data_IF_061091388396
#
_entry.id   IF_061091388396
#
_cell.length_a   1.000
_cell.length_b   1.000
_cell.length_c   1.000
_cell.angle_alpha   90.00
_cell.angle_beta   90.00
_cell.angle_gamma   90.00
#
_symmetry.space_group_name_H-M   'P 1'
#
loop_
_entity.id
_entity.type
_entity.pdbx_description
1 polymer ?
#
# COMPACT_ATOMS: atom_id res chain seq x y z
N UNK A 1 -8.83 -44.05 66.99
CA UNK A 1 -9.44 -42.90 67.51
C UNK A 1 -9.05 -41.97 67.34
N UNK A 2 -10.07 -41.37 67.16
CA UNK A 2 -10.31 -39.69 67.32
C UNK A 2 -9.30 -38.74 66.26
N UNK A 3 -9.33 -38.32 64.90
CA UNK A 3 -10.40 -36.89 65.80
C UNK A 3 -9.35 -36.00 64.62
N UNK A 4 -10.12 -34.79 63.07
CA UNK A 4 -10.13 -33.90 63.56
C UNK A 4 -8.93 -33.16 62.77
N UNK A 5 -8.98 -32.46 61.73
CA UNK A 5 -10.40 -31.74 61.40
C UNK A 5 -10.20 -31.16 59.98
N UNK A 6 -11.23 -30.85 59.39
CA UNK A 6 -10.92 -29.89 58.21
C UNK A 6 -10.52 -29.72 57.43
N UNK A 7 -11.18 -30.57 55.95
CA UNK A 7 -11.38 -29.26 54.95
C UNK A 7 -12.57 -30.07 54.11
N UNK A 8 -13.74 -30.23 54.13
CA UNK A 8 -14.79 -31.02 53.63
C UNK A 8 -15.05 -29.02 53.40
N UNK A 9 -14.56 -28.56 52.12
CA UNK A 9 -14.89 -27.28 51.49
C UNK A 9 -14.61 -27.40 49.98
N UNK A 10 -13.61 -27.53 49.72
CA UNK A 10 -12.71 -27.61 48.20
C UNK A 10 -12.59 -27.99 46.87
N UNK A 11 -13.83 -29.30 46.86
CA UNK A 11 -13.37 -29.96 45.88
C UNK A 11 -14.68 -29.91 44.92
N UNK A 12 -16.05 -29.13 45.24
CA UNK A 12 -16.93 -28.43 44.59
C UNK A 12 -16.19 -26.77 43.56
N UNK A 13 -15.56 -26.00 43.95
CA UNK A 13 -14.47 -25.22 43.42
C UNK A 13 -13.52 -25.61 42.52
N UNK A 14 -13.75 -26.28 42.05
CA UNK A 14 -12.15 -26.74 41.42
C UNK A 14 -12.78 -26.91 39.43
N UNK A 15 -13.92 -27.12 39.37
CA UNK A 15 -14.71 -27.46 38.23
C UNK A 15 -15.00 -26.12 37.02
N UNK A 16 -15.18 -25.14 37.93
CA UNK A 16 -15.28 -23.95 37.27
C UNK A 16 -14.23 -23.39 36.47
N UNK A 17 -12.80 -23.29 37.49
CA UNK A 17 -11.51 -22.85 37.06
C UNK A 17 -10.99 -23.83 36.80
N UNK A 18 -10.94 -24.77 35.43
CA UNK A 18 -10.31 -25.61 34.64
C UNK A 18 -9.89 -25.42 33.05
N UNK A 19 -10.72 -24.33 32.90
CA UNK A 19 -10.90 -24.08 31.33
C UNK A 19 -10.65 -22.93 30.58
N UNK A 20 -9.80 -22.06 31.63
CA UNK A 20 -9.71 -20.51 31.71
C UNK A 20 -8.34 -20.03 32.30
N UNK A 21 -7.35 -20.94 32.01
CA UNK A 21 -5.87 -20.82 32.23
C UNK A 21 -5.18 -21.89 31.53
N UNK A 22 -5.13 -21.27 30.23
CA UNK A 22 -4.06 -21.58 28.91
C UNK A 22 -3.29 -21.36 29.26
N UNK A 23 -1.90 -21.72 30.26
CA UNK A 23 -0.36 -21.48 29.91
C UNK A 23 -0.25 -21.28 28.55
N UNK A 24 -0.10 -19.72 28.41
CA UNK A 24 0.80 -19.16 27.01
C UNK A 24 1.35 -20.03 26.18
N UNK A 25 1.58 -21.04 24.99
CA UNK A 25 2.44 -21.78 24.28
C UNK A 25 3.85 -20.78 24.72
N UNK A 26 4.83 -21.08 25.12
CA UNK A 26 6.59 -20.93 25.51
C UNK A 26 6.57 -20.52 24.06
N UNK A 27 7.07 -19.39 23.30
CA UNK A 27 7.12 -19.25 21.71
C UNK A 27 8.58 -19.59 21.62
N UNK A 28 9.16 -20.80 21.75
CA UNK A 28 10.56 -21.13 21.89
C UNK A 28 10.47 -21.79 20.63
N UNK A 29 10.85 -20.90 19.67
CA UNK A 29 11.55 -21.09 18.46
C UNK A 29 12.43 -21.95 18.08
N UNK A 30 12.89 -23.07 18.28
CA UNK A 30 14.20 -23.68 17.87
C UNK A 30 14.98 -23.43 17.40
N UNK A 31 16.25 -23.20 17.60
CA UNK A 31 17.04 -22.49 16.74
C UNK A 31 17.38 -23.50 15.48
N UNK A 32 17.61 -22.53 14.43
CA UNK A 32 17.63 -22.87 12.73
C UNK A 32 18.30 -24.40 13.05
N UNK A 33 18.56 -25.26 12.56
CA UNK A 33 19.03 -27.02 12.22
C UNK A 33 20.41 -26.80 11.82
N UNK A 34 21.43 -27.38 12.30
CA UNK A 34 23.06 -27.30 12.25
C UNK A 34 23.36 -26.73 10.63
N UNK A 35 22.46 -27.39 9.31
CA UNK A 35 22.95 -27.75 8.08
C UNK A 35 22.69 -25.73 7.98
N UNK A 36 21.14 -25.15 7.88
CA UNK A 36 20.77 -24.16 7.62
C UNK A 36 21.73 -23.36 8.38
N UNK A 37 21.95 -23.22 9.79
CA UNK A 37 22.77 -22.25 10.36
C UNK A 37 24.17 -22.07 9.50
N UNK A 38 24.57 -23.13 9.33
CA UNK A 38 26.58 -23.14 8.88
C UNK A 38 25.60 -22.49 7.43
N UNK A 39 24.48 -22.69 6.25
CA UNK A 39 24.54 -21.82 5.55
C UNK A 39 24.02 -20.21 5.39
N UNK A 40 23.28 -19.93 6.58
CA UNK A 40 23.09 -18.79 7.07
C UNK A 40 23.96 -17.85 7.15
N UNK A 41 25.45 -18.47 8.03
CA UNK A 41 26.89 -18.19 8.81
C UNK A 41 27.58 -17.90 7.66
N UNK A 42 27.80 -18.69 6.37
CA UNK A 42 28.68 -18.69 5.20
C UNK A 42 27.71 -17.45 4.60
N UNK A 43 26.77 -17.44 4.00
CA UNK A 43 25.91 -16.25 3.54
C UNK A 43 26.14 -14.25 4.25
N UNK A 44 26.46 -15.05 5.52
CA UNK A 44 26.32 -13.31 6.52
C UNK A 44 27.92 -13.34 6.11
N UNK A 45 28.99 -14.33 6.02
CA UNK A 45 30.43 -13.44 6.77
C UNK A 45 30.82 -13.44 5.26
N UNK A 46 30.03 -13.96 4.07
CA UNK A 46 30.23 -13.17 2.40
C UNK A 46 30.02 -11.77 2.39
N UNK A 47 28.39 -11.33 3.02
CA UNK A 47 28.11 -9.74 2.91
C UNK A 47 29.57 -9.05 3.61
N UNK A 48 29.86 -9.65 4.92
CA UNK A 48 31.00 -8.71 5.92
C UNK A 48 31.73 -8.72 4.99
N UNK A 49 32.11 -9.67 4.29
CA UNK A 49 33.60 -9.30 3.84
C UNK A 49 33.53 -8.00 2.57
N UNK A 50 31.98 -8.24 1.88
CA UNK A 50 31.84 -7.57 0.56
C UNK A 50 31.90 -6.10 1.22
N UNK A 51 30.70 -6.07 2.87
CA UNK A 51 31.15 -4.50 3.73
C UNK A 51 32.29 -4.35 3.60
N UNK A 52 33.36 -4.83 4.43
CA UNK A 52 34.44 -4.50 4.40
C UNK A 52 35.44 -4.01 3.08
N UNK A 53 35.35 -4.45 2.11
CA UNK A 53 36.13 -4.85 1.14
C UNK A 53 35.55 -3.34 0.22
N UNK A 54 34.15 -2.84 0.50
CA UNK A 54 34.23 -1.79 -0.32
C UNK A 54 34.35 -0.36 0.86
N UNK A 55 34.43 -0.74 2.14
CA UNK A 55 34.94 0.25 2.83
C UNK A 55 36.27 0.52 2.96
N UNK A 56 36.91 -0.49 2.83
CA UNK A 56 39.04 -0.16 2.48
C UNK A 56 39.26 0.57 1.37
N UNK A 57 38.19 -0.12 -0.41
CA UNK A 57 38.77 0.35 -1.20
C UNK A 57 37.87 1.88 -1.89
N UNK A 58 36.65 2.10 -1.59
CA UNK A 58 36.36 3.58 -1.73
C UNK A 58 35.34 3.88 -0.64
N UNK A 59 35.98 4.48 0.44
CA UNK A 59 35.45 4.70 1.90
C UNK A 59 34.68 5.95 1.71
N UNK A 60 34.18 6.76 0.45
CA UNK A 60 33.48 7.44 0.01
C UNK A 60 32.10 6.54 -0.01
N UNK A 61 32.24 6.11 -1.52
CA UNK A 61 31.33 5.38 -1.53
C UNK A 61 30.48 4.54 -0.75
N UNK A 62 31.16 3.98 0.28
CA UNK A 62 30.85 3.20 1.65
C UNK A 62 30.02 3.68 2.43
N UNK A 63 30.73 4.85 2.82
CA UNK A 63 29.77 6.30 3.55
C UNK A 63 28.19 6.94 3.07
N UNK A 64 28.26 6.49 1.48
CA UNK A 64 27.04 6.81 0.89
C UNK A 64 26.16 5.24 1.23
N UNK A 65 26.69 4.10 0.72
CA UNK A 65 25.98 3.08 0.76
C UNK A 65 24.82 2.74 2.48
N UNK A 66 25.91 3.05 2.98
CA UNK A 66 25.96 2.73 4.71
C UNK A 66 24.92 3.89 4.96
N UNK A 67 24.55 5.26 4.89
CA UNK A 67 23.67 6.45 4.66
C UNK A 67 22.07 6.00 3.90
N UNK A 68 22.94 5.51 2.66
CA UNK A 68 21.40 4.69 2.28
C UNK A 68 20.82 4.03 2.24
N UNK A 69 21.71 2.69 3.12
CA UNK A 69 21.11 1.49 3.91
C UNK A 69 20.35 1.14 4.75
N UNK A 70 20.89 2.33 5.91
CA UNK A 70 20.05 2.92 7.10
C UNK A 70 18.71 3.64 6.96
N UNK A 71 19.12 4.86 6.08
CA UNK A 71 17.64 5.08 5.39
C UNK A 71 16.58 4.31 5.08
N UNK A 72 17.06 3.35 4.19
CA UNK A 72 16.36 2.45 3.57
C UNK A 72 15.32 1.08 4.78
N UNK A 73 16.15 0.67 5.58
CA UNK A 73 15.86 0.11 6.82
C UNK A 73 15.07 0.75 7.55
N UNK A 74 14.74 2.01 7.54
CA UNK A 74 13.75 3.22 8.34
C UNK A 74 12.44 3.19 7.92
N UNK A 75 12.80 3.74 5.93
CA UNK A 75 11.77 3.21 5.61
C UNK A 75 11.19 1.48 5.55
N UNK A 76 11.54 0.81 5.47
CA UNK A 76 11.11 -0.75 5.86
C UNK A 76 10.22 -0.65 7.28
N UNK A 77 11.26 -0.31 8.16
CA UNK A 77 9.90 0.11 9.30
C UNK A 77 9.25 0.75 9.51
N UNK A 78 8.88 1.63 9.00
CA UNK A 78 7.86 3.10 8.89
C UNK A 78 6.71 2.27 8.05
N UNK A 79 7.23 1.79 7.39
CA UNK A 79 6.04 0.87 6.16
C UNK A 79 5.72 -0.20 6.78
N UNK A 80 6.63 -0.69 7.71
CA UNK A 80 5.24 -2.21 8.40
C UNK A 80 4.85 -1.71 9.15
N UNK A 81 5.01 -0.88 10.00
CA UNK A 81 4.66 0.09 11.56
C UNK A 81 2.98 0.77 10.58
N UNK A 82 3.43 1.44 9.56
CA UNK A 82 2.07 1.56 8.73
C UNK A 82 0.88 0.68 8.12
N UNK A 83 1.57 -0.28 8.32
CA UNK A 83 0.56 -1.40 7.48
C UNK A 83 -0.25 -2.24 8.58
N UNK A 84 0.78 -2.40 9.77
CA UNK A 84 0.22 -2.86 11.23
C UNK A 84 -0.79 -2.13 11.64
N UNK A 85 -0.95 -0.41 11.88
CA UNK A 85 -1.93 0.43 12.44
C UNK A 85 -2.71 -0.05 11.55
N UNK A 86 -2.94 0.46 10.06
CA UNK A 86 -3.58 0.30 8.75
C UNK A 86 -4.72 -1.09 9.12
N UNK A 87 -4.40 -1.80 9.72
CA UNK A 87 -4.68 -3.23 9.56
C UNK A 87 -5.42 -3.57 10.57
N UNK A 88 -5.21 -2.64 11.67
CA UNK A 88 -5.51 -2.85 13.15
C UNK A 88 -6.94 -2.08 13.29
N UNK A 89 -6.62 -0.33 12.24
CA UNK A 89 -7.97 0.19 12.25
C UNK A 89 -8.96 0.06 11.03
N UNK A 90 -8.43 -1.46 10.24
CA UNK A 90 -9.35 -1.36 9.62
C UNK A 90 -10.44 -2.61 9.83
N UNK A 91 -9.40 -3.53 10.27
CA UNK A 91 -9.76 -5.28 10.32
C UNK A 91 -10.01 -5.69 12.33
N UNK A 92 -9.49 -4.93 12.45
CA UNK A 92 -9.80 -5.21 14.14
C UNK A 92 -10.59 -3.90 14.94
N UNK A 93 -10.69 -3.15 14.06
CA UNK A 93 -11.19 -2.17 14.50
C UNK A 93 -11.07 -1.25 15.83
N UNK A 94 -9.85 -0.97 16.19
CA UNK A 94 -8.86 -0.52 16.98
C UNK A 94 -9.52 0.77 16.79
N UNK A 95 -9.65 1.69 18.26
CA UNK A 95 -9.61 3.29 17.93
C UNK A 95 -8.19 3.80 18.26
N UNK A 96 -8.18 4.72 17.68
CA UNK A 96 -6.94 5.52 17.33
C UNK A 96 -5.92 5.90 18.54
N UNK A 97 -6.83 5.99 19.61
CA UNK A 97 -6.17 6.59 21.41
C UNK A 97 -5.43 5.41 22.23
N UNK A 98 -5.56 4.38 21.10
CA UNK A 98 -4.64 2.86 21.22
C UNK A 98 -3.35 2.96 21.07
N UNK A 99 -3.28 3.98 19.87
CA UNK A 99 -1.78 3.55 19.23
C UNK A 99 -0.83 4.62 19.38
N UNK A 100 0.43 4.12 19.75
CA UNK A 100 1.57 5.35 20.29
C UNK A 100 1.27 6.63 19.13
N UNK A 101 2.00 7.31 20.02
CA UNK A 101 2.08 9.07 19.27
C UNK A 101 3.18 8.73 18.20
N UNK A 102 4.24 8.02 17.92
CA UNK A 102 4.86 7.02 16.69
C UNK A 102 4.12 7.15 15.72
N UNK A 103 3.59 5.39 16.27
CA UNK A 103 2.72 4.75 14.91
C UNK A 103 1.55 6.09 14.30
N UNK A 104 0.88 7.23 15.31
CA UNK A 104 -0.23 7.77 14.70
C UNK A 104 0.57 9.10 13.96
N UNK A 105 1.99 9.12 14.28
CA UNK A 105 2.70 10.29 13.12
C UNK A 105 2.92 9.27 11.83
N UNK A 106 3.60 7.69 11.66
CA UNK A 106 3.91 7.19 10.58
C UNK A 106 2.72 7.09 9.87
N UNK A 107 1.60 6.57 10.29
CA UNK A 107 0.42 6.83 9.85
C UNK A 107 0.21 7.65 8.87
N UNK A 108 -0.05 9.14 9.55
CA UNK A 108 -0.47 10.35 9.11
C UNK A 108 0.86 11.10 7.95
N UNK A 109 1.78 10.48 8.65
CA UNK A 109 3.05 11.13 7.27
C UNK A 109 2.51 10.29 6.29
N UNK A 110 2.96 8.84 6.03
CA UNK A 110 2.62 7.80 5.25
C UNK A 110 1.23 8.49 4.21
N UNK A 111 -0.04 8.32 5.31
CA UNK A 111 -1.28 8.97 4.76
C UNK A 111 -1.06 10.27 3.62
N UNK A 112 -1.15 11.21 4.61
CA UNK A 112 -0.49 12.54 3.70
C UNK A 112 0.52 12.47 2.40
N UNK A 113 1.62 11.71 2.79
CA UNK A 113 2.29 12.10 1.69
C UNK A 113 1.91 10.91 0.37
N UNK A 114 0.76 10.62 0.64
CA UNK A 114 0.11 10.03 -0.58
C UNK A 114 -0.44 10.81 -1.55
N UNK A 115 -0.88 12.54 -1.03
CA UNK A 115 -1.64 12.92 -1.78
C UNK A 115 -0.54 14.04 -2.09
N UNK A 116 0.15 13.84 -3.48
CA UNK A 116 0.88 14.84 -4.44
C UNK A 116 0.16 15.44 -5.08
N UNK A 117 0.10 17.14 -4.45
CA UNK A 117 -0.24 18.27 -5.45
C UNK A 117 0.12 18.56 -6.61
N UNK A 118 -0.88 18.85 -7.54
CA UNK A 118 -0.93 18.67 -8.87
C UNK A 118 0.51 19.58 -9.53
N UNK A 119 1.11 20.59 -8.74
CA UNK A 119 2.73 20.59 -9.13
C UNK A 119 3.65 20.38 -9.04
N UNK A 120 3.12 19.07 -8.11
CA UNK A 120 4.44 17.72 -7.44
C UNK A 120 4.49 16.70 -8.50
N UNK A 121 3.31 16.60 -8.77
CA UNK A 121 2.86 15.60 -10.25
C UNK A 121 3.69 15.99 -11.10
N UNK A 122 3.90 17.05 -11.31
CA UNK A 122 4.29 17.61 -13.12
C UNK A 122 5.60 18.04 -12.90
N UNK A 123 6.02 18.24 -12.14
CA UNK A 123 7.79 18.56 -11.54
C UNK A 123 8.29 17.27 -12.03
N UNK A 124 7.52 15.61 -11.91
CA UNK A 124 8.16 14.77 -11.94
C UNK A 124 7.82 13.88 -13.65
N UNK A 125 7.04 14.82 -14.11
CA UNK A 125 6.76 14.70 -15.74
C UNK A 125 7.69 13.73 -16.43
N UNK A 126 8.98 14.57 -16.44
CA UNK A 126 9.98 14.12 -17.18
C UNK A 126 10.34 12.75 -17.06
N UNK A 127 10.19 11.89 -15.52
CA UNK A 127 10.28 10.68 -15.52
C UNK A 127 9.77 9.95 -16.27
N UNK A 128 8.43 10.27 -16.64
CA UNK A 128 7.17 9.69 -17.50
C UNK A 128 7.50 9.78 -18.94
N UNK A 129 8.07 10.55 -19.26
CA UNK A 129 8.75 10.71 -20.44
C UNK A 129 9.82 10.37 -20.65
N UNK A 130 11.18 9.63 -19.66
CA UNK A 130 12.15 9.21 -19.47
C UNK A 130 12.41 7.36 -19.92
N UNK A 131 13.01 6.43 -20.30
CA UNK A 131 13.00 5.17 -20.60
C UNK A 131 12.19 3.86 -19.66
N UNK A 132 12.25 4.83 -18.24
CA UNK A 132 11.71 3.86 -16.95
C UNK A 132 10.12 3.63 -16.87
N UNK A 133 9.57 4.83 -17.70
CA UNK A 133 8.22 5.24 -17.24
C UNK A 133 7.52 5.16 -18.35
N UNK A 134 8.23 5.39 -19.37
CA UNK A 134 7.49 5.58 -20.89
C UNK A 134 6.15 4.65 -21.25
N UNK A 135 4.78 4.64 -21.68
CA UNK A 135 4.15 3.96 -22.36
C UNK A 135 4.22 2.42 -22.48
N UNK A 136 5.61 2.88 -23.86
CA UNK A 136 5.94 1.52 -24.71
C UNK A 136 7.03 0.71 -23.82
N UNK A 137 7.32 1.24 -22.76
CA UNK A 137 8.37 0.48 -21.69
C UNK A 137 8.09 -0.40 -20.53
N UNK A 138 6.78 0.29 -19.85
CA UNK A 138 5.96 -0.42 -18.87
C UNK A 138 5.83 -1.92 -19.26
N UNK A 139 5.99 -3.06 -18.17
CA UNK A 139 6.06 -4.18 -18.16
C UNK A 139 4.16 -4.42 -19.40
N UNK A 140 4.49 -5.48 -19.95
CA UNK A 140 3.40 -6.35 -20.51
C UNK A 140 1.80 -6.47 -19.43
N UNK A 141 2.13 -6.94 -18.06
CA UNK A 141 1.52 -7.26 -17.18
C UNK A 141 0.84 -6.06 -16.42
N UNK A 142 1.60 -4.81 -16.53
CA UNK A 142 2.01 -3.66 -16.01
C UNK A 142 0.56 -2.86 -16.83
N UNK A 143 1.01 -2.54 -18.00
CA UNK A 143 -0.15 -2.18 -19.18
C UNK A 143 -0.63 -2.62 -19.20
N UNK A 144 -1.63 -4.19 -18.78
CA UNK A 144 -2.70 -4.31 -18.64
C UNK A 144 -3.75 -3.67 -17.33
N UNK A 145 -2.69 -3.80 -16.35
CA UNK A 145 -3.11 -3.48 -15.39
C UNK A 145 -3.64 -1.62 -15.21
N UNK A 146 -3.24 -0.59 -16.33
CA UNK A 146 -3.50 0.52 -16.24
C UNK A 146 -4.83 0.15 -17.32
N UNK A 147 -4.97 -0.45 -18.03
CA UNK A 147 -5.53 -0.80 -19.24
C UNK A 147 -7.03 -1.20 -18.97
N UNK A 148 -7.15 -1.84 -17.49
CA UNK A 148 -8.39 -2.38 -16.67
C UNK A 148 -8.74 -1.00 -16.39
N UNK A 149 -7.73 -0.41 -15.56
CA UNK A 149 -8.60 0.93 -14.36
C UNK A 149 -9.40 2.02 -15.21
N UNK A 150 -9.01 2.10 -16.75
CA UNK A 150 -10.01 3.06 -17.45
C UNK A 150 -10.73 2.20 -18.44
N UNK A 151 -10.96 0.54 -18.44
CA UNK A 151 -11.84 -0.21 -19.02
C UNK A 151 -11.28 -0.52 -20.50
N UNK A 152 -10.03 -0.09 -20.74
CA UNK A 152 -9.45 -0.26 -22.08
C UNK A 152 -9.44 -1.37 -23.15
N UNK A 153 -9.26 -1.36 -23.67
CA UNK A 153 -8.25 -2.81 -24.78
C UNK A 153 -7.15 -3.30 -23.31
N UNK A 154 -7.14 -4.51 -23.25
CA UNK A 154 -5.57 -4.88 -22.99
C UNK A 154 -4.60 -5.36 -24.22
N UNK A 155 -4.93 -4.59 -25.15
CA UNK A 155 -3.68 -4.91 -26.25
C UNK A 155 -3.22 -3.56 -26.08
N UNK A 156 -1.87 -4.04 -26.01
CA UNK A 156 -0.46 -2.80 -25.84
C UNK A 156 -0.07 -1.82 -26.71
N UNK A 157 -0.63 -2.32 -27.79
CA UNK A 157 -0.80 -0.86 -28.29
C UNK A 157 -1.21 0.14 -28.86
N UNK A 158 -3.03 -0.49 -28.02
CA UNK A 158 -4.08 0.41 -28.04
C UNK A 158 -3.92 1.45 -27.01
N UNK A 159 -3.06 1.36 -25.67
CA UNK A 159 -3.26 1.65 -24.34
C UNK A 159 -3.00 3.69 -24.71
N UNK A 160 -1.82 3.92 -25.27
CA UNK A 160 -1.74 5.26 -25.93
C UNK A 160 -2.95 5.85 -26.15
N UNK A 161 -3.31 5.27 -27.61
CA UNK A 161 -4.31 5.53 -28.73
C UNK A 161 -5.90 5.69 -27.50
N UNK A 162 -5.82 4.78 -26.21
CA UNK A 162 -7.34 5.06 -25.57
C UNK A 162 -7.27 6.12 -24.31
N UNK A 163 -5.33 6.23 -24.18
CA UNK A 163 -5.37 7.50 -23.48
C UNK A 163 -5.62 8.65 -24.10
N UNK A 164 -5.45 8.80 -25.52
CA UNK A 164 -5.92 9.97 -25.62
C UNK A 164 -7.23 10.16 -25.95
N UNK A 165 -8.01 9.50 -26.20
CA UNK A 165 -9.42 9.44 -25.85
C UNK A 165 -10.16 10.30 -24.44
N UNK A 166 -9.10 9.86 -23.35
CA UNK A 166 -9.23 10.66 -22.23
C UNK A 166 -9.03 12.43 -22.01
N UNK A 167 -8.03 12.32 -22.46
CA UNK A 167 -7.25 13.42 -23.03
C UNK A 167 -8.47 14.46 -23.66
N UNK A 168 -8.82 14.10 -24.90
CA UNK A 168 -9.58 14.98 -25.66
C UNK A 168 -11.10 15.35 -24.77
N UNK A 169 -11.24 14.25 -24.08
CA UNK A 169 -12.81 14.44 -22.83
C UNK A 169 -12.08 15.27 -22.44
N UNK A 170 -11.16 15.43 -21.54
CA UNK A 170 -10.49 16.48 -20.44
C UNK A 170 -10.52 17.86 -21.44
N UNK A 171 -10.41 17.58 -22.15
CA UNK A 171 -9.95 19.04 -23.04
C UNK A 171 -11.53 19.87 -23.95
N UNK A 172 -12.62 18.56 -23.54
CA UNK A 172 -13.90 18.95 -23.68
C UNK A 172 -14.66 19.34 -22.56
N UNK A 173 -13.88 18.77 -21.76
CA UNK A 173 -14.82 19.64 -20.17
C UNK A 173 -13.98 20.99 -19.68
N UNK A 174 -13.17 21.04 -19.82
CA UNK A 174 -12.38 22.22 -19.73
C UNK A 174 -13.09 23.77 -20.76
N UNK A 175 -13.37 23.01 -21.89
CA UNK A 175 -14.32 23.65 -22.35
C UNK A 175 -15.75 24.11 -22.27
N UNK A 176 -16.49 23.14 -22.11
CA UNK A 176 -17.84 23.79 -21.40
C UNK A 176 -17.89 24.00 -20.36
N UNK A 177 -17.01 23.45 -19.47
CA UNK A 177 -17.09 24.10 -17.98
C UNK A 177 -17.83 22.86 -17.26
N UNK A 178 -17.44 22.73 -16.10
CA UNK A 178 -18.51 22.10 -15.01
C UNK A 178 -20.10 22.41 -14.84
N UNK A 179 -19.95 24.03 -14.75
CA UNK A 179 -21.33 24.24 -14.47
C UNK A 179 -22.47 23.81 -15.02
N UNK A 180 -22.08 23.97 -16.50
CA UNK A 180 -22.84 22.78 -17.91
C UNK A 180 -23.39 21.52 -17.59
N UNK A 181 -22.28 21.00 -16.82
CA UNK A 181 -22.42 19.45 -16.59
C UNK A 181 -23.76 19.00 -15.87
N UNK A 182 -24.22 17.88 -16.25
CA UNK A 182 -25.34 17.12 -15.51
C UNK A 182 -24.72 16.88 -14.20
N UNK A 183 -25.55 16.39 -13.18
CA UNK A 183 -25.17 15.72 -12.00
C UNK A 183 -23.78 13.82 -12.56
N UNK A 184 -25.16 13.67 -13.20
CA UNK A 184 -24.57 12.77 -14.26
C UNK A 184 -23.40 12.38 -14.72
N UNK A 185 -23.08 13.24 -15.55
CA UNK A 185 -21.64 13.54 -16.16
C UNK A 185 -20.80 13.88 -15.26
N UNK A 186 -20.66 14.38 -14.38
CA UNK A 186 -20.05 14.67 -13.18
C UNK A 186 -19.46 13.68 -12.55
N UNK A 187 -20.16 12.51 -12.45
CA UNK A 187 -20.23 11.60 -11.49
C UNK A 187 -19.63 10.42 -12.52
N UNK A 188 -19.84 10.31 -13.72
CA UNK A 188 -19.64 9.03 -14.73
C UNK A 188 -17.43 10.01 -14.97
N UNK A 189 -17.49 11.09 -14.97
CA UNK A 189 -16.14 11.76 -15.50
C UNK A 189 -14.95 11.35 -14.10
N UNK A 190 -15.71 11.53 -12.91
CA UNK A 190 -15.28 10.92 -11.50
C UNK A 190 -14.79 9.43 -11.55
N UNK A 191 -15.58 8.79 -12.07
CA UNK A 191 -15.48 7.10 -12.31
C UNK A 191 -14.80 6.63 -13.33
N UNK A 192 -14.42 6.99 -14.08
CA UNK A 192 -13.68 7.08 -15.54
C UNK A 192 -11.85 7.65 -15.07
N UNK A 193 -11.85 8.33 -14.16
CA UNK A 193 -10.60 8.62 -13.67
C UNK A 193 -10.18 8.00 -12.29
N UNK A 194 -11.53 7.05 -11.52
CA UNK A 194 -11.20 6.68 -10.39
C UNK A 194 -11.51 6.87 -9.34
N UNK A 195 -12.22 8.30 -9.19
CA UNK A 195 -12.56 8.99 -8.32
C UNK A 195 -14.07 8.30 -7.72
N UNK A 196 -14.15 7.60 -6.67
CA UNK A 196 -15.82 7.08 -6.40
C UNK A 196 -16.60 8.22 -5.75
N UNK A 197 -17.30 9.00 -6.70
CA UNK A 197 -18.54 9.84 -6.87
C UNK A 197 -19.72 9.72 -5.44
N UNK A 198 -19.75 8.70 -5.39
CA UNK A 198 -21.47 8.58 -4.15
C UNK A 198 -20.40 8.39 -2.85
N UNK A 199 -21.86 9.44 -2.02
CA UNK A 199 -20.89 9.87 -1.04
C UNK A 199 -19.91 11.39 -0.97
N UNK A 200 -19.75 12.15 -1.87
CA UNK A 200 -19.22 13.24 -2.25
C UNK A 200 -19.46 14.10 -2.18
N UNK A 201 -20.01 15.80 -2.03
CA UNK A 201 -20.53 16.85 -2.62
C UNK A 201 -19.96 17.23 -3.71
N UNK A 202 -20.77 17.69 -4.59
CA UNK A 202 -20.85 18.17 -6.07
C UNK A 202 -19.30 19.17 -6.33
N UNK A 203 -18.99 20.10 -5.26
CA UNK A 203 -17.81 21.02 -4.91
C UNK A 203 -16.59 20.21 -5.22
N UNK A 204 -16.32 19.07 -4.56
CA UNK A 204 -15.34 17.99 -4.41
C UNK A 204 -15.04 17.76 -5.31
N UNK A 205 -16.13 16.52 -6.15
CA UNK A 205 -16.22 16.42 -7.31
C UNK A 205 -15.56 17.22 -8.52
N UNK A 206 -15.65 18.64 -8.42
CA UNK A 206 -15.58 19.74 -9.23
C UNK A 206 -14.08 20.18 -8.93
N UNK A 207 -13.95 19.93 -7.91
CA UNK A 207 -12.21 20.35 -7.77
C UNK A 207 -11.33 19.50 -7.65
N UNK A 208 -11.62 17.96 -7.41
CA UNK A 208 -10.82 16.97 -8.11
C UNK A 208 -10.65 16.89 -10.11
N UNK A 209 -11.72 16.61 -10.14
CA UNK A 209 -11.79 16.83 -11.91
C UNK A 209 -10.93 18.43 -12.50
N UNK A 210 -11.12 18.97 -11.22
CA UNK A 210 -9.83 20.08 -11.94
C UNK A 210 -8.78 19.76 -11.64
N UNK A 211 -8.39 19.34 -10.69
CA UNK A 211 -6.17 19.01 -10.55
C UNK A 211 -6.61 17.90 -11.18
N UNK A 212 -7.48 16.98 -12.15
CA UNK A 212 -6.89 16.19 -12.99
C UNK A 212 -6.59 16.82 -14.39
N UNK A 213 -7.72 17.64 -14.85
CA UNK A 213 -7.60 18.50 -16.16
C UNK A 213 -6.59 19.37 -16.19
N UNK A 214 -6.02 19.67 -14.69
CA UNK A 214 -4.56 20.50 -14.24
C UNK A 214 -3.46 19.40 -15.50
N UNK A 215 -3.65 18.79 -14.83
CA UNK A 215 -2.49 17.80 -15.00
C UNK A 215 -2.39 16.96 -16.78
N UNK A 216 -4.02 16.89 -17.32
CA UNK A 216 -3.88 16.38 -18.09
C UNK A 216 -3.79 17.26 -19.73
N UNK A 217 -3.57 18.85 -19.13
CA UNK A 217 -3.53 19.57 -20.13
C UNK A 217 -1.75 20.00 -20.28
N UNK A 218 -0.96 19.25 -19.69
CA UNK A 218 0.03 19.09 -19.91
C UNK A 218 0.59 18.46 -20.25
N UNK A 219 0.03 17.36 -20.14
CA UNK A 219 0.01 15.75 -20.68
C UNK A 219 0.34 15.34 -22.50
N UNK A 220 1.23 14.87 -22.81
CA UNK A 220 1.29 14.39 -24.51
C UNK A 220 0.81 13.18 -24.25
N UNK A 221 1.30 12.19 -25.84
CA UNK A 221 1.56 11.37 -26.27
C UNK A 221 2.75 10.62 -25.36
N UNK A 222 3.89 11.41 -25.61
CA UNK A 222 5.16 11.17 -24.35
C UNK A 222 4.96 10.66 -23.35
N UNK A 223 4.52 11.55 -22.66
CA UNK A 223 4.09 11.68 -21.11
C UNK A 223 2.36 10.60 -21.11
N UNK A 224 1.91 10.35 -22.21
CA UNK A 224 0.60 9.41 -21.60
C UNK A 224 0.45 8.62 -20.40
N UNK A 225 1.71 7.98 -20.20
CA UNK A 225 1.83 7.14 -19.10
C UNK A 225 1.65 7.90 -17.65
N UNK A 226 1.74 8.87 -16.99
CA UNK A 226 1.50 9.69 -16.30
C UNK A 226 -0.09 10.01 -16.06
N UNK A 227 -0.49 10.61 -17.12
CA UNK A 227 -1.96 10.52 -17.56
C UNK A 227 -2.62 9.08 -16.50
N UNK A 228 -2.10 7.86 -17.23
CA UNK A 228 -2.95 6.72 -16.95
C UNK A 228 -2.40 5.78 -15.48
N UNK A 229 -1.51 7.03 -14.83
CA UNK A 229 -1.32 6.82 -13.45
C UNK A 229 -2.07 7.67 -11.96
N UNK A 230 -2.73 8.53 -12.96
CA UNK A 230 -3.85 9.23 -12.44
C UNK A 230 -4.46 8.84 -11.31
N UNK A 231 -5.51 7.95 -11.44
CA UNK A 231 -5.90 7.56 -10.19
C UNK A 231 -5.11 6.87 -9.48
N UNK A 232 -4.21 6.38 -9.61
CA UNK A 232 -3.46 6.09 -8.34
C UNK A 232 -3.04 7.31 -7.57
N UNK A 233 -2.42 8.24 -8.19
CA UNK A 233 -1.54 9.67 -7.84
C UNK A 233 -2.50 10.65 -6.93
N UNK A 234 -4.05 10.48 -7.51
CA UNK A 234 -5.09 11.81 -7.24
C UNK A 234 -6.22 10.72 -6.01
N UNK A 235 -6.46 9.39 -6.91
CA UNK A 235 -7.96 9.02 -6.03
C UNK A 235 -7.15 8.00 -5.27
N UNK A 236 -5.97 7.36 -5.27
CA UNK A 236 -6.15 6.05 -4.78
C UNK A 236 -6.87 6.08 -2.71
N UNK A 237 -5.73 7.41 -2.51
CA UNK A 237 -6.25 7.50 -1.16
C UNK A 237 -7.28 8.16 -0.63
N UNK A 238 -8.19 8.94 -1.51
CA UNK A 238 -9.18 9.79 -1.29
C UNK A 238 -10.23 8.93 -0.52
N UNK A 239 -10.89 9.78 0.49
CA UNK A 239 -11.87 8.69 1.75
C UNK A 239 -13.00 7.89 1.06
N UNK A 240 -13.41 8.48 -0.20
CA UNK A 240 -14.57 7.95 -0.62
C UNK A 240 -14.04 6.45 -1.39
N UNK A 241 -12.55 6.54 -1.92
CA UNK A 241 -12.31 4.82 -2.39
C UNK A 241 -11.75 4.44 -1.16
N UNK A 242 -11.16 4.52 0.08
CA UNK A 242 -10.63 3.45 0.95
C UNK A 242 -11.54 2.09 1.37
N UNK A 243 -12.74 2.48 1.19
CA UNK A 243 -13.79 1.18 1.42
C UNK A 243 -14.03 0.31 0.06
N UNK A 244 -13.33 0.48 -0.92
CA UNK A 244 -13.13 -0.48 -1.85
C UNK A 244 -11.49 -1.18 -2.16
N UNK A 245 -10.83 -0.62 -0.90
CA UNK A 245 -9.38 -1.08 -1.13
C UNK A 245 -9.62 -2.28 0.36
N UNK A 246 -10.87 -2.26 1.14
CA UNK A 246 -11.02 -2.93 2.32
C UNK A 246 -11.18 -4.01 1.98
N UNK A 247 -11.51 -4.77 0.65
CA UNK A 247 -13.15 -5.45 -0.03
C UNK A 247 -12.38 -6.91 0.29
N UNK A 248 -10.87 -7.21 0.05
CA UNK A 248 -10.54 -8.60 0.18
C UNK A 248 -9.93 -9.52 1.04
N UNK A 249 -10.86 -10.03 2.01
CA UNK A 249 -10.37 -11.38 2.46
C UNK A 249 -9.44 -12.04 1.48
N UNK A 250 -7.85 -11.72 2.16
CA UNK A 250 -6.66 -12.41 1.37
C UNK A 250 -7.02 -13.94 2.18
N UNK A 251 -7.47 -14.41 1.33
CA UNK A 251 -7.33 -16.05 1.46
C UNK A 251 -6.13 -16.36 1.11
N UNK A 252 -5.06 -16.20 2.31
CA UNK A 252 -4.28 -17.29 2.43
C UNK A 252 -4.99 -19.15 2.39
N UNK A 253 -4.33 -19.29 1.33
CA UNK A 253 -4.70 -21.28 1.00
C UNK A 253 -3.88 -21.30 2.00
N UNK A 254 -4.56 -21.81 3.39
CA UNK A 254 -4.20 -23.09 3.77
C UNK A 254 -4.13 -24.10 3.59
N UNK A 255 -2.75 -24.50 3.15
CA UNK A 255 -3.09 -26.32 2.47
C UNK A 255 -3.65 -26.78 3.92
N UNK A 256 -5.03 -27.35 3.71
CA UNK A 256 -5.90 -28.23 4.73
C UNK A 256 -4.80 -29.52 5.35
N UNK A 257 -4.33 -29.57 6.41
CA UNK A 257 -3.44 -30.09 6.63
C UNK A 257 -4.60 -31.65 6.69
N UNK A 258 -4.12 -32.90 6.32
CA UNK A 258 -4.55 -33.76 5.79
C UNK A 258 -4.99 -34.64 6.69
N UNK A 259 -6.09 -34.20 7.36
CA UNK A 259 -6.73 -35.35 9.04
C UNK A 259 -5.67 -37.14 8.71
N UNK A 260 -5.15 -37.50 9.43
CA UNK A 260 -5.22 -38.76 9.40
C UNK A 260 -6.18 -39.44 9.98
N UNK A 261 -6.75 -40.46 9.41
CA UNK A 261 -7.70 -41.71 9.93
C UNK A 261 -7.09 -42.17 10.63
#
# INVERSE_FOLDING_TARGET
>A
MQSFKDLSRITYRRKIFRRYYCSHPQDTLGPPGRLKRYLVNKFVKTIEKCENFVETNNPTAFKFYKTFKVGFNDLLEDTKTYYQVSKDIWYNSKELHTFSRKELVIYQQLENSLHPTVEEILEVKPVFETYNFKAEKLSFAYSRHLAKTFGFSLRRSKLVQEGLLVLHTDRAIVREGFNSMTEEDINMSCLSRGLNPYGIKRDEKENYLESWTQISKEVDEHSMSLLLHGPVLLALNHPSNRHLLGGKKFRWRRKKKKEVV
#
